data_IF_452521434417
#
_entry.id   IF_452521434417
#
_cell.length_a   1.000
_cell.length_b   1.000
_cell.length_c   1.000
_cell.angle_alpha   90.00
_cell.angle_beta   90.00
_cell.angle_gamma   90.00
#
_symmetry.space_group_name_H-M   'P 1'
#
loop_
_entity.id
_entity.type
_entity.pdbx_description
1 polymer ?
#
# COMPACT_ATOMS: atom_id res chain seq x y z
N UNK A 1 17.67 -12.68 -35.09
CA UNK A 1 16.97 -11.82 -33.76
C UNK A 1 16.38 -13.13 -32.81
N UNK A 2 16.45 -13.78 -32.27
CA UNK A 2 15.64 -14.25 -30.83
C UNK A 2 15.16 -13.11 -30.32
N UNK A 3 13.72 -13.80 -30.25
CA UNK A 3 12.84 -12.40 -29.48
C UNK A 3 13.22 -13.43 -27.86
N UNK A 4 13.80 -12.59 -27.09
CA UNK A 4 14.08 -12.66 -25.89
C UNK A 4 12.92 -13.54 -24.55
N UNK A 5 12.46 -14.49 -24.74
CA UNK A 5 11.27 -15.24 -23.84
C UNK A 5 12.19 -14.72 -22.36
N UNK A 6 12.19 -13.38 -21.73
CA UNK A 6 12.10 -13.34 -20.25
C UNK A 6 11.38 -13.60 -19.79
N UNK A 7 11.01 -15.22 -19.57
CA UNK A 7 10.03 -15.43 -18.12
C UNK A 7 10.24 -14.39 -17.09
N UNK A 8 9.83 -13.90 -16.70
CA UNK A 8 9.97 -13.24 -15.70
C UNK A 8 8.62 -14.16 -14.60
N UNK A 9 9.55 -15.07 -13.78
CA UNK A 9 8.54 -16.19 -12.80
C UNK A 9 7.94 -15.13 -12.35
N UNK A 10 6.95 -14.88 -12.36
CA UNK A 10 6.57 -13.59 -11.46
C UNK A 10 5.62 -14.46 -10.21
N UNK A 11 6.30 -14.16 -9.05
CA UNK A 11 6.93 -14.28 -7.66
C UNK A 11 5.93 -13.48 -7.34
N UNK A 12 4.93 -13.05 -7.73
CA UNK A 12 3.93 -12.26 -6.58
C UNK A 12 3.15 -13.08 -5.77
N UNK A 13 2.51 -12.96 -4.58
CA UNK A 13 1.61 -13.44 -4.16
C UNK A 13 0.89 -12.55 -3.23
N UNK A 14 -0.86 -13.07 -3.19
CA UNK A 14 -1.23 -12.21 -2.62
C UNK A 14 -1.50 -11.97 -1.36
N UNK A 15 -1.81 -11.11 -0.72
CA UNK A 15 -1.38 -10.71 0.88
C UNK A 15 -2.29 -9.35 1.06
N UNK A 16 -2.64 -9.22 2.48
CA UNK A 16 -3.26 -7.95 2.91
C UNK A 16 -1.99 -7.08 3.34
N UNK A 17 -1.60 -5.91 3.69
CA UNK A 17 -0.79 -4.62 4.00
C UNK A 17 -1.61 -3.77 4.46
N UNK A 18 -0.30 -3.26 5.28
CA UNK A 18 -1.19 -1.79 5.89
C UNK A 18 -0.57 -0.46 4.81
N UNK A 19 -1.50 0.01 4.41
CA UNK A 19 -1.20 1.37 3.22
C UNK A 19 -1.23 2.65 4.42
N UNK A 20 -0.24 3.10 4.35
CA UNK A 20 -0.17 4.38 5.47
C UNK A 20 0.46 5.65 3.74
N UNK A 21 -0.43 6.68 3.98
CA UNK A 21 -0.24 7.96 3.29
C UNK A 21 -0.37 8.46 4.50
N UNK A 22 0.13 10.10 3.44
CA UNK A 22 0.61 11.41 4.44
C UNK A 22 0.05 12.09 3.25
N UNK A 23 -1.08 13.13 4.05
CA UNK A 23 -2.08 14.08 3.61
C UNK A 23 -2.36 15.44 4.27
N UNK A 24 -2.08 16.32 3.83
CA UNK A 24 -1.94 17.43 4.18
C UNK A 24 -1.31 17.86 5.81
N UNK A 25 -0.22 16.88 5.91
CA UNK A 25 0.18 16.89 7.42
C UNK A 25 -0.15 15.66 8.01
N UNK A 26 -1.33 14.73 7.82
CA UNK A 26 -2.30 13.85 8.71
C UNK A 26 -1.46 12.55 8.29
N UNK A 27 -1.02 11.82 8.80
CA UNK A 27 -0.89 10.08 8.72
C UNK A 27 -2.62 9.16 8.54
N UNK A 28 -2.89 8.75 7.46
CA UNK A 28 -3.64 8.22 7.38
C UNK A 28 -2.95 6.33 6.81
N UNK A 29 -3.23 5.84 7.94
CA UNK A 29 -3.21 4.65 8.08
C UNK A 29 -4.60 3.84 7.39
N UNK A 30 -4.66 2.65 6.47
CA UNK A 30 -5.58 1.89 6.16
C UNK A 30 -5.06 0.16 6.04
N UNK A 31 -5.52 -0.66 6.54
CA UNK A 31 -5.13 -1.98 7.43
C UNK A 31 -6.44 -2.91 6.43
N UNK A 32 -5.21 -3.88 6.16
CA UNK A 32 -6.32 -5.09 5.51
C UNK A 32 -6.29 -4.51 3.99
N UNK A 33 -5.66 -4.20 3.00
CA UNK A 33 -5.43 -3.58 2.21
C UNK A 33 -4.65 -4.84 1.22
N UNK A 34 -5.83 -4.98 0.22
CA UNK A 34 -5.36 -6.32 -0.73
C UNK A 34 -4.03 -5.92 -1.20
N UNK A 35 -2.65 -6.62 -1.61
CA UNK A 35 -2.08 -6.54 -2.84
C UNK A 35 -1.64 -7.93 -3.22
N UNK A 36 -1.24 -7.63 -4.52
CA UNK A 36 0.02 -8.48 -4.81
C UNK A 36 1.74 -8.26 -4.65
N UNK A 37 2.47 -9.10 -4.22
CA UNK A 37 3.73 -8.52 -3.32
C UNK A 37 4.55 -9.08 -4.11
N UNK A 38 5.41 -8.97 -5.04
CA UNK A 38 6.64 -9.71 -5.36
C UNK A 38 7.60 -9.98 -3.72
N UNK A 39 7.68 -11.11 -4.32
CA UNK A 39 8.67 -12.27 -3.38
C UNK A 39 10.14 -11.42 -2.65
N UNK A 40 10.90 -11.20 -4.07
CA UNK A 40 12.45 -10.89 -4.23
C UNK A 40 12.45 -9.02 -3.99
N UNK A 41 11.52 -8.31 -4.42
CA UNK A 41 11.28 -7.13 -4.15
C UNK A 41 10.99 -6.34 -2.76
N UNK A 42 9.66 -7.14 -2.23
CA UNK A 42 8.30 -6.57 -1.94
C UNK A 42 7.57 -4.96 -2.59
N UNK A 43 7.88 -5.24 -3.60
CA UNK A 43 6.45 -4.44 -4.67
C UNK A 43 5.48 -4.51 -4.73
N UNK A 44 5.02 -3.84 -4.76
CA UNK A 44 3.19 -3.79 -3.91
C UNK A 44 2.67 -3.54 -5.39
N UNK A 45 1.47 -4.55 -5.64
CA UNK A 45 0.49 -3.84 -7.04
C UNK A 45 -0.61 -4.14 -6.06
N UNK A 46 -1.38 -3.05 -6.72
CA UNK A 46 -2.70 -2.89 -6.23
C UNK A 46 -3.62 -3.10 -7.67
N UNK A 47 -5.14 -3.53 -7.51
CA UNK A 47 -6.45 -3.99 -8.27
C UNK A 47 -6.46 -2.53 -8.48
N UNK A 48 -7.27 -1.83 -9.49
CA UNK A 48 -8.26 -0.33 -9.70
C UNK A 48 -9.28 -0.89 -8.95
N UNK A 49 -9.63 -1.81 -8.73
CA UNK A 49 -10.79 -1.53 -7.86
C UNK A 49 -10.31 -1.30 -6.12
N UNK A 50 -9.19 -2.01 -5.55
CA UNK A 50 -8.42 -1.98 -4.36
C UNK A 50 -7.68 0.12 -4.40
N UNK A 51 -7.36 0.86 -5.75
CA UNK A 51 -6.84 1.86 -5.55
C UNK A 51 -8.84 2.58 -5.56
N UNK A 52 -9.43 2.08 -6.37
CA UNK A 52 -11.05 3.25 -6.20
C UNK A 52 -11.16 3.17 -4.37
N UNK A 53 -11.45 1.63 -3.61
CA UNK A 53 -11.93 1.72 -2.25
C UNK A 53 -11.07 2.49 -1.52
N UNK A 54 -9.67 2.41 -1.56
CA UNK A 54 -8.26 3.49 -0.86
C UNK A 54 -9.18 4.82 -1.44
N UNK A 55 -9.14 5.61 -2.60
CA UNK A 55 -9.96 6.72 -2.33
C UNK A 55 -10.98 7.16 -1.94
N UNK A 56 -12.00 6.56 -1.80
CA UNK A 56 -13.11 6.18 -1.07
C UNK A 56 -12.89 6.58 0.01
N UNK A 57 -12.48 5.62 0.91
CA UNK A 57 -11.74 5.98 2.52
C UNK A 57 -11.12 6.86 3.06
N UNK A 58 -10.58 7.12 2.11
CA UNK A 58 -9.41 8.44 2.12
C UNK A 58 -10.43 9.73 1.65
N UNK A 59 -11.40 9.91 1.20
CA UNK A 59 -11.96 11.08 0.72
C UNK A 59 -13.29 11.23 1.10
N UNK A 60 -13.83 9.96 1.76
CA UNK A 60 -15.65 10.21 2.71
C UNK A 60 -15.60 10.43 4.09
N UNK A 61 -14.07 10.77 4.47
CA UNK A 61 -14.07 10.80 5.92
C UNK A 61 -14.81 10.03 7.05
N UNK A 62 -14.86 8.39 6.05
CA UNK A 62 -15.32 7.29 7.48
C UNK A 62 -15.10 7.87 8.45
N UNK A 63 -15.52 7.30 9.96
CA UNK A 63 -15.34 6.84 11.06
C UNK A 63 -14.20 5.85 11.40
N UNK A 64 -12.73 6.28 12.05
CA UNK A 64 -12.08 5.06 11.84
C UNK A 64 -12.16 4.16 13.13
N UNK A 65 -12.06 2.72 12.38
CA UNK A 65 -12.40 1.60 13.48
C UNK A 65 -11.49 1.80 14.59
N UNK A 66 -10.17 2.89 14.45
CA UNK A 66 -8.98 3.19 15.52
C UNK A 66 -8.27 4.29 15.47
N UNK A 67 -7.63 5.02 15.92
CA UNK A 67 -7.19 6.18 15.83
C UNK A 67 -5.95 5.70 16.16
N UNK A 68 -4.32 6.17 16.09
CA UNK A 68 -3.07 6.13 16.20
C UNK A 68 -2.81 7.40 16.76
N UNK A 69 -2.20 7.14 17.87
CA UNK A 69 -1.16 8.14 18.58
C UNK A 69 0.19 7.72 18.85
N UNK A 70 0.97 8.42 17.91
CA UNK A 70 2.22 8.36 18.01
C UNK A 70 3.20 9.55 18.05
N UNK A 71 4.30 9.37 19.07
CA UNK A 71 5.43 10.38 18.72
C UNK A 71 6.27 10.69 17.63
N UNK A 72 6.68 11.40 16.80
CA UNK A 72 7.06 11.96 16.04
C UNK A 72 8.65 12.35 16.76
N UNK A 73 9.44 12.08 16.24
CA UNK A 73 10.62 12.37 16.52
C UNK A 73 11.73 12.80 15.21
N UNK A 74 12.36 13.65 15.31
CA UNK A 74 13.26 14.22 14.20
C UNK A 74 14.68 13.53 14.39
N UNK A 75 15.30 13.28 13.37
CA UNK A 75 16.56 12.74 13.03
C UNK A 75 17.66 13.64 12.98
N UNK A 76 18.08 13.90 14.22
CA UNK A 76 18.93 14.38 14.72
C UNK A 76 20.37 13.58 14.70
N UNK A 77 21.02 13.88 13.77
CA UNK A 77 22.40 13.70 13.37
C UNK A 77 23.82 14.52 14.27
#
# INVERSE_FOLDING_TARGET
MTPNSFSFDETFVDETVTYVLEDDGRIIVVENVPARICVETGERLYSPETVERLQHVIWEQREPVRTLQTPVYEFAV
#
